data_IF_751523274284
#
_entry.id   IF_751523274284
#
_cell.length_a   1.000
_cell.length_b   1.000
_cell.length_c   1.000
_cell.angle_alpha   90.00
_cell.angle_beta   90.00
_cell.angle_gamma   90.00
#
_symmetry.space_group_name_H-M   'P 1'
#
loop_
_entity.id
_entity.type
_entity.pdbx_description
1 polymer ?
#
# COMPACT_ATOMS: atom_id res chain seq x y z
N UNK A 1 10.79 -44.76 33.20
CA UNK A 1 10.86 -43.22 33.20
C UNK A 1 10.94 -42.54 31.74
N UNK A 2 12.52 -43.21 30.86
CA UNK A 2 12.39 -43.16 29.49
C UNK A 2 11.05 -42.78 28.36
N UNK A 3 10.82 -44.41 28.67
CA UNK A 3 9.48 -44.47 27.28
C UNK A 3 8.74 -43.63 27.31
N UNK A 4 8.26 -43.19 28.41
CA UNK A 4 6.94 -41.90 28.90
C UNK A 4 7.49 -40.48 28.10
N UNK A 5 8.68 -40.27 28.13
CA UNK A 5 9.54 -39.56 27.79
C UNK A 5 9.48 -39.54 25.95
N UNK A 6 9.52 -40.13 25.52
CA UNK A 6 9.70 -40.37 24.36
C UNK A 6 8.36 -40.11 23.28
N UNK A 7 7.14 -40.57 23.96
CA UNK A 7 5.80 -40.78 23.59
C UNK A 7 4.98 -39.54 23.29
N UNK A 8 5.63 -38.85 24.83
CA UNK A 8 5.56 -37.50 24.72
C UNK A 8 5.76 -36.29 23.80
N UNK A 9 7.48 -36.83 23.30
CA UNK A 9 7.91 -36.09 22.44
C UNK A 9 7.01 -36.34 20.83
N UNK A 10 6.73 -37.33 20.77
CA UNK A 10 6.38 -37.80 19.35
C UNK A 10 5.21 -37.39 19.09
N UNK A 11 4.41 -37.00 20.63
CA UNK A 11 2.88 -36.41 20.07
C UNK A 11 2.60 -35.27 20.40
N UNK A 12 4.09 -34.56 20.78
CA UNK A 12 3.95 -33.01 20.61
C UNK A 12 4.25 -32.12 19.55
N UNK A 13 5.12 -33.19 18.91
CA UNK A 13 5.90 -32.81 17.79
C UNK A 13 4.48 -33.30 16.63
N UNK A 14 4.08 -34.17 16.48
CA UNK A 14 2.55 -33.96 15.76
C UNK A 14 1.39 -32.86 16.23
N UNK A 15 1.07 -32.55 17.34
CA UNK A 15 0.55 -31.77 17.69
C UNK A 15 0.98 -30.51 17.17
N UNK A 16 2.80 -30.29 17.26
CA UNK A 16 3.44 -28.97 16.24
C UNK A 16 2.98 -28.93 15.12
N UNK A 17 2.66 -30.00 14.03
CA UNK A 17 2.45 -30.30 13.07
C UNK A 17 1.07 -30.58 12.89
N UNK A 18 0.43 -30.40 13.66
CA UNK A 18 -1.08 -30.33 13.38
C UNK A 18 -1.88 -28.57 13.46
N UNK A 19 -0.93 -28.13 14.30
CA UNK A 19 -1.34 -25.79 14.24
C UNK A 19 -0.51 -25.47 13.31
N UNK A 20 0.46 -26.39 12.10
CA UNK A 20 0.37 -25.43 11.30
C UNK A 20 -0.96 -25.35 10.12
N UNK A 21 -1.58 -23.94 10.29
CA UNK A 21 -2.74 -24.04 9.61
C UNK A 21 -1.54 -23.38 8.72
N UNK A 22 -1.23 -23.73 7.54
CA UNK A 22 -1.00 -22.99 6.40
C UNK A 22 -1.82 -22.05 5.90
N UNK A 23 -1.51 -20.47 6.37
CA UNK A 23 -2.58 -19.60 6.44
C UNK A 23 -2.12 -19.25 4.97
N UNK A 24 -3.03 -19.80 4.41
CA UNK A 24 -3.49 -19.42 2.65
C UNK A 24 -4.05 -17.97 3.00
N UNK A 25 -2.61 -17.72 2.36
CA UNK A 25 -3.52 -16.03 2.02
C UNK A 25 -4.20 -16.21 0.46
N UNK A 26 -5.92 -16.05 0.71
CA UNK A 26 -7.08 -16.01 -0.40
C UNK A 26 -6.04 -14.70 -1.21
N UNK A 27 -5.62 -14.93 -2.21
CA UNK A 27 -5.42 -13.64 -2.86
C UNK A 27 -5.83 -13.18 -3.97
N UNK A 28 -6.70 -11.91 -3.72
CA UNK A 28 -7.92 -11.10 -4.57
C UNK A 28 -7.25 -11.20 -6.00
N UNK A 29 -7.13 -12.04 -6.61
CA UNK A 29 -7.57 -11.60 -8.38
C UNK A 29 -8.52 -11.39 -9.06
N UNK A 30 -8.26 -10.21 -9.79
CA UNK A 30 -8.93 -9.37 -10.36
C UNK A 30 -9.29 -9.92 -11.88
N UNK A 31 -10.51 -10.73 -11.66
CA UNK A 31 -11.51 -10.96 -13.15
C UNK A 31 -11.46 -10.47 -14.27
N UNK A 32 -10.91 -10.81 -15.54
CA UNK A 32 -11.53 -9.80 -16.73
C UNK A 32 -11.21 -8.81 -16.56
N UNK A 33 -10.25 -8.02 -15.89
CA UNK A 33 -9.48 -6.72 -15.89
C UNK A 33 -8.88 -6.16 -17.05
N UNK A 34 -8.14 -7.06 -18.05
CA UNK A 34 -7.12 -6.84 -19.17
C UNK A 34 -8.05 -6.88 -20.33
N UNK A 35 -8.47 -6.38 -20.81
CA UNK A 35 -9.05 -6.45 -22.76
C UNK A 35 -8.36 -6.66 -23.67
N UNK A 36 -8.07 -7.50 -24.74
CA UNK A 36 -7.30 -7.30 -26.06
C UNK A 36 -8.26 -6.60 -26.98
N UNK A 37 -8.19 -5.89 -26.93
CA UNK A 37 -8.99 -4.55 -28.44
C UNK A 37 -8.44 -5.38 -29.59
N UNK A 38 -7.60 -5.56 -29.91
CA UNK A 38 -6.78 -6.25 -31.49
C UNK A 38 -4.85 -6.24 -31.17
N UNK A 39 -5.08 -7.46 -32.14
CA UNK A 39 -5.49 -7.62 -33.24
C UNK A 39 -6.83 -9.04 -32.72
N UNK A 40 -7.78 -9.03 -34.38
CA UNK A 40 -8.86 -9.80 -33.99
C UNK A 40 -8.42 -11.67 -33.28
N UNK A 41 -7.30 -12.16 -33.91
CA UNK A 41 -6.63 -13.72 -33.40
C UNK A 41 -6.50 -13.24 -31.89
N UNK A 42 -6.18 -12.74 -31.50
CA UNK A 42 -5.99 -12.37 -29.60
C UNK A 42 -7.25 -12.05 -28.87
N UNK A 43 -8.27 -11.29 -29.56
CA UNK A 43 -9.25 -10.02 -28.84
C UNK A 43 -10.05 -11.27 -28.05
N UNK A 44 -10.29 -10.95 -26.98
CA UNK A 44 -11.17 -11.05 -25.60
C UNK A 44 -10.58 -10.69 -23.93
N UNK A 45 -11.04 -11.05 -23.57
CA UNK A 45 -11.36 -10.73 -21.69
C UNK A 45 -10.13 -11.90 -21.14
N UNK A 46 -9.34 -10.99 -20.81
CA UNK A 46 -7.96 -11.80 -19.83
C UNK A 46 -7.96 -11.78 -18.62
N UNK A 47 -7.95 -12.44 -16.90
CA UNK A 47 -7.75 -12.38 -15.84
C UNK A 47 -6.20 -11.74 -15.34
N UNK A 48 -6.32 -11.03 -14.79
CA UNK A 48 -5.23 -10.32 -14.26
C UNK A 48 -4.66 -9.67 -13.02
N UNK A 49 -3.97 -9.41 -12.36
CA UNK A 49 -3.85 -9.30 -11.09
C UNK A 49 -2.83 -7.98 -11.05
N UNK A 50 -3.98 -6.78 -10.65
CA UNK A 50 -3.46 -5.68 -10.31
C UNK A 50 -2.66 -5.36 -9.12
N UNK A 51 -1.95 -4.77 -9.30
CA UNK A 51 -1.31 -4.12 -8.34
C UNK A 51 -1.88 -3.11 -7.25
N UNK A 52 -1.82 -3.09 -6.26
CA UNK A 52 -2.37 -1.52 -5.16
C UNK A 52 -1.39 -0.80 -4.78
N UNK A 53 -0.91 -0.35 -6.15
CA UNK A 53 0.37 1.02 -6.26
C UNK A 53 -0.05 1.13 -7.35
N UNK A 54 0.49 2.51 -7.70
CA UNK A 54 0.52 3.18 -9.12
C UNK A 54 -1.31 3.28 -9.66
N UNK A 55 -2.09 2.94 -8.93
CA UNK A 55 -3.46 3.30 -9.92
C UNK A 55 -4.13 4.77 -8.78
N UNK A 56 -4.73 5.34 -9.56
CA UNK A 56 -6.06 6.09 -8.62
C UNK A 56 -6.87 6.06 -8.07
N UNK A 57 -6.66 6.32 -6.75
CA UNK A 57 -8.09 6.18 -5.52
C UNK A 57 -9.75 5.58 -6.02
N UNK A 58 -9.49 6.39 -7.20
CA UNK A 58 -10.45 5.98 -8.29
C UNK A 58 -10.97 4.84 -9.56
N UNK A 59 -12.25 4.24 -9.24
CA UNK A 59 -12.05 2.85 -11.02
C UNK A 59 -11.80 3.98 -11.97
N UNK A 60 -11.06 3.51 -12.77
CA UNK A 60 -10.88 4.15 -14.20
C UNK A 60 -10.53 2.59 -15.19
N UNK A 61 -10.73 3.12 -16.57
CA UNK A 61 -9.98 2.45 -17.21
C UNK A 61 -9.08 3.18 -18.30
N UNK A 62 -7.91 2.19 -18.92
CA UNK A 62 -6.85 3.19 -19.84
C UNK A 62 -6.69 2.24 -20.99
N UNK A 63 -6.65 2.72 -22.00
CA UNK A 63 -6.48 1.68 -23.28
C UNK A 63 -5.24 2.04 -23.66
N UNK A 64 -3.99 1.57 -24.27
CA UNK A 64 -3.11 1.45 -24.80
C UNK A 64 -2.46 0.30 -25.50
N UNK A 65 -1.34 0.90 -26.54
CA UNK A 65 -0.54 -0.04 -26.97
C UNK A 65 0.22 -0.86 -26.33
N UNK A 66 0.50 -2.16 -26.68
CA UNK A 66 1.39 -3.74 -26.23
C UNK A 66 2.44 -3.22 -26.56
N UNK A 67 3.68 -2.42 -25.68
CA UNK A 67 5.27 -2.65 -26.63
C UNK A 67 6.07 -3.88 -25.58
N UNK A 68 6.63 -4.85 -26.38
CA UNK A 68 7.80 -5.75 -26.22
C UNK A 68 9.32 -5.66 -26.05
N UNK A 69 10.08 -4.41 -25.06
CA UNK A 69 11.27 -4.28 -25.77
C UNK A 69 12.29 -5.48 -25.94
N UNK A 70 13.14 -5.24 -27.22
CA UNK A 70 14.39 -6.04 -27.58
C UNK A 70 15.38 -6.47 -26.73
N UNK A 71 15.62 -5.19 -25.74
CA UNK A 71 16.61 -5.44 -25.01
C UNK A 71 15.95 -5.23 -23.13
N UNK A 72 16.95 -5.79 -22.53
CA UNK A 72 15.90 -5.33 -20.98
C UNK A 72 14.40 -6.12 -20.32
N UNK A 73 14.47 -6.77 -21.36
CA UNK A 73 13.30 -7.64 -21.40
C UNK A 73 12.21 -7.73 -19.69
N UNK A 74 13.00 -8.18 -18.73
CA UNK A 74 13.04 -7.99 -17.90
C UNK A 74 12.90 -6.32 -17.08
N UNK A 75 12.79 -5.57 -17.52
CA UNK A 75 12.75 -4.36 -17.20
C UNK A 75 14.31 -4.25 -15.14
N UNK A 76 14.75 -5.05 -15.20
CA UNK A 76 15.69 -5.06 -14.04
C UNK A 76 16.89 -4.17 -14.13
N UNK A 77 17.13 -3.44 -15.26
CA UNK A 77 17.64 -2.42 -15.63
C UNK A 77 17.18 -0.85 -15.98
N UNK A 78 17.80 0.40 -15.80
CA UNK A 78 17.16 1.54 -16.40
C UNK A 78 16.91 1.12 -17.70
N UNK A 79 16.10 1.81 -18.50
CA UNK A 79 15.78 1.55 -20.21
C UNK A 79 16.83 2.43 -20.45
N UNK A 80 17.38 3.69 -19.96
CA UNK A 80 17.94 5.05 -20.46
C UNK A 80 19.44 3.96 -20.41
N UNK A 81 19.43 3.54 -20.03
CA UNK A 81 21.19 3.02 -20.45
C UNK A 81 21.04 1.97 -21.73
N UNK A 82 19.73 1.72 -22.33
CA UNK A 82 19.95 1.10 -23.72
C UNK A 82 19.35 2.08 -24.62
N UNK A 83 18.99 3.60 -23.97
CA UNK A 83 18.50 4.36 -24.80
C UNK A 83 17.16 4.47 -26.04
N UNK A 84 16.22 3.32 -24.74
CA UNK A 84 15.12 3.09 -25.12
C UNK A 84 14.09 4.00 -24.26
N UNK A 85 13.15 4.79 -24.61
CA UNK A 85 12.06 5.66 -24.37
C UNK A 85 10.97 5.15 -24.17
N UNK A 86 9.87 5.18 -24.12
CA UNK A 86 8.17 4.18 -24.08
C UNK A 86 7.31 5.59 -24.21
N UNK A 87 7.95 6.74 -23.76
CA UNK A 87 7.16 8.05 -24.14
C UNK A 87 6.18 8.04 -25.23
N UNK A 88 5.01 7.98 -25.23
CA UNK A 88 4.04 8.10 -26.52
C UNK A 88 3.94 9.60 -27.47
N UNK A 89 3.83 9.41 -28.57
CA UNK A 89 3.70 10.81 -29.35
C UNK A 89 2.57 11.60 -29.09
N UNK A 90 2.10 12.88 -29.31
CA UNK A 90 0.79 13.30 -28.93
C UNK A 90 -0.13 12.96 -30.15
N UNK A 91 -1.43 12.27 -29.55
CA UNK A 91 -2.39 12.03 -30.60
C UNK A 91 -2.45 10.44 -30.22
N UNK A 92 -1.06 9.59 -30.33
CA UNK A 92 -0.95 8.40 -30.20
C UNK A 92 -1.46 7.51 -29.10
N UNK A 93 -1.90 6.30 -28.98
CA UNK A 93 -2.16 5.61 -27.75
C UNK A 93 -1.11 5.51 -27.12
N UNK A 94 -1.51 5.58 -25.68
CA UNK A 94 -0.29 5.50 -24.42
C UNK A 94 0.25 4.14 -24.62
N UNK A 95 1.46 4.12 -24.33
CA UNK A 95 2.35 2.94 -24.44
C UNK A 95 2.31 1.95 -23.01
N UNK A 96 1.98 0.71 -23.16
CA UNK A 96 2.37 -0.03 -22.11
C UNK A 96 2.98 -1.12 -22.46
N UNK A 97 4.02 -1.38 -21.26
CA UNK A 97 5.29 -2.19 -21.34
C UNK A 97 4.96 -3.15 -20.96
N UNK A 98 5.15 -4.00 -21.79
CA UNK A 98 5.45 -5.88 -21.29
C UNK A 98 6.98 -5.99 -20.66
N UNK A 99 6.76 -6.61 -19.91
CA UNK A 99 7.72 -7.28 -19.39
C UNK A 99 7.95 -8.76 -19.16
N UNK A 100 9.03 -9.74 -19.06
CA UNK A 100 8.87 -10.96 -18.51
C UNK A 100 9.45 -10.87 -16.69
N UNK A 101 8.45 -11.68 -15.99
CA UNK A 101 8.72 -11.97 -14.59
C UNK A 101 9.95 -12.48 -13.79
N UNK A 102 10.50 -11.68 -13.52
CA UNK A 102 11.74 -12.30 -12.67
C UNK A 102 13.07 -12.60 -13.18
N UNK A 103 14.08 -11.81 -11.99
CA UNK A 103 15.47 -11.08 -12.62
C UNK A 103 16.25 -12.71 -11.37
N UNK A 104 16.87 -13.61 -12.75
CA UNK A 104 18.35 -13.90 -12.34
C UNK A 104 19.05 -12.94 -12.59
N UNK A 105 19.80 -12.43 -11.47
CA UNK A 105 21.25 -11.76 -11.71
C UNK A 105 21.49 -12.83 -12.91
N UNK A 106 22.41 -12.01 -13.84
CA UNK A 106 23.45 -12.64 -14.69
C UNK A 106 24.38 -13.00 -13.86
N UNK A 107 24.97 -13.89 -13.19
CA UNK A 107 26.08 -13.99 -12.78
C UNK A 107 26.92 -13.86 -14.01
N UNK A 108 27.57 -12.41 -14.43
CA UNK A 108 28.32 -12.77 -15.23
C UNK A 108 29.61 -13.26 -14.89
N UNK A 109 29.93 -14.86 -14.63
CA UNK A 109 30.91 -15.59 -14.76
C UNK A 109 32.36 -14.82 -15.33
N UNK A 110 32.99 -13.38 -15.01
CA UNK A 110 34.09 -13.47 -16.26
C UNK A 110 35.26 -14.02 -15.03
N UNK A 111 35.47 -15.17 -15.57
CA UNK A 111 36.75 -15.46 -15.25
C UNK A 111 37.31 -16.25 -13.95
N UNK A 112 37.00 -17.23 -13.47
CA UNK A 112 36.96 -17.53 -11.63
C UNK A 112 38.16 -17.17 -11.37
N UNK A 113 38.28 -16.26 -10.65
CA UNK A 113 39.09 -15.76 -9.26
C UNK A 113 38.05 -15.11 -8.58
N UNK A 114 37.87 -15.96 -7.06
CA UNK A 114 37.72 -14.95 -6.14
C UNK A 114 38.90 -14.63 -4.99
N UNK A 115 38.93 -13.52 -5.48
CA UNK A 115 40.13 -12.81 -4.10
C UNK A 115 39.01 -12.02 -3.43
N UNK A 116 38.85 -12.41 -1.97
CA UNK A 116 38.34 -11.74 -0.69
C UNK A 116 39.47 -11.90 0.17
N UNK A 117 40.15 -10.46 0.34
CA UNK A 117 41.24 -9.66 0.97
C UNK A 117 40.04 -9.30 2.37
N UNK A 118 39.90 -10.20 2.99
CA UNK A 118 40.14 -9.72 4.59
C UNK A 118 41.12 -9.53 5.38
N UNK A 119 41.86 -8.80 6.70
CA UNK A 119 42.65 -8.93 6.75
C UNK A 119 42.49 -9.50 8.21
N UNK A 120 43.50 -10.31 8.05
CA UNK A 120 44.29 -11.82 9.01
C UNK A 120 43.21 -12.81 9.08
N UNK A 121 42.97 -13.65 8.43
CA UNK A 121 42.21 -14.80 8.07
C UNK A 121 42.03 -15.34 7.21
N UNK A 122 43.18 -16.46 6.69
CA UNK A 122 42.91 -17.28 5.34
C UNK A 122 42.37 -18.34 5.62
N UNK A 123 41.10 -18.83 4.98
CA UNK A 123 40.66 -20.27 4.67
C UNK A 123 40.31 -20.25 3.01
N UNK A 124 40.72 -21.48 2.64
CA UNK A 124 40.68 -22.19 1.32
C UNK A 124 40.14 -23.61 1.57
N UNK A 125 38.94 -23.08 0.37
CA UNK A 125 38.53 -24.61 0.68
C UNK A 125 38.61 -24.74 -1.33
N UNK A 126 39.30 -25.40 -1.93
CA UNK A 126 39.62 -26.17 -2.84
C UNK A 126 38.31 -27.42 -3.79
N UNK A 127 37.61 -26.43 -4.29
CA UNK A 127 36.56 -27.95 -5.18
C UNK A 127 37.11 -28.94 -5.35
N UNK A 128 36.14 -29.93 -5.53
CA UNK A 128 36.37 -30.95 -5.91
C UNK A 128 35.08 -31.95 -6.71
N UNK A 129 35.40 -31.54 -8.47
CA UNK A 129 34.63 -32.71 -9.25
C UNK A 129 35.10 -33.76 -9.10
N UNK A 130 34.05 -34.68 -9.12
CA UNK A 130 34.33 -35.63 -9.61
C UNK A 130 33.62 -36.00 -10.67
N UNK A 131 34.68 -37.19 -11.23
CA UNK A 131 34.08 -37.99 -12.39
C UNK A 131 35.69 -38.71 -13.09
N UNK A 132 35.12 -40.66 -12.71
CA UNK A 132 35.77 -41.86 -12.88
C UNK A 132 37.54 -41.20 -13.42
N UNK A 133 38.07 -42.45 -12.85
CA UNK A 133 38.93 -43.39 -13.31
C UNK A 133 39.79 -44.16 -12.33
N UNK A 134 39.75 -45.82 -12.14
CA UNK A 134 40.88 -46.71 -11.90
C UNK A 134 41.96 -46.10 -11.33
N UNK A 135 41.97 -46.53 -10.02
CA UNK A 135 43.13 -48.07 -9.75
C UNK A 135 42.99 -48.33 -8.18
N UNK A 136 43.17 -49.42 -7.82
CA UNK A 136 44.11 -50.30 -7.11
C UNK A 136 44.95 -49.23 -5.70
N UNK A 137 44.74 -49.42 -4.84
CA UNK A 137 45.72 -50.32 -3.45
C UNK A 137 45.23 -50.11 -1.92
N UNK A 138 45.40 -51.18 -1.52
CA UNK A 138 45.84 -51.29 -0.08
C UNK A 138 45.33 -50.80 1.05
N UNK A 139 44.96 -51.46 2.16
CA UNK A 139 45.38 -51.24 3.64
C UNK A 139 44.16 -50.91 4.57
N UNK A 140 43.31 -52.11 5.60
CA UNK A 140 42.40 -51.18 6.05
C UNK A 140 42.95 -50.72 7.30
N UNK A 141 41.60 -49.78 7.85
CA UNK A 141 41.42 -49.75 9.30
C UNK A 141 39.91 -49.36 9.71
N UNK A 142 39.60 -49.70 10.39
CA UNK A 142 38.37 -50.10 11.21
C UNK A 142 37.86 -49.09 11.54
N UNK A 143 36.31 -48.28 11.71
CA UNK A 143 35.81 -47.32 12.57
C UNK A 143 34.54 -46.50 11.89
N UNK A 144 33.22 -47.71 12.14
CA UNK A 144 31.82 -46.34 11.46
C UNK A 144 31.52 -45.54 12.63
N UNK A 145 31.11 -44.60 11.84
CA UNK A 145 30.18 -43.63 12.62
C UNK A 145 29.16 -43.23 11.16
N UNK A 146 27.86 -43.16 11.31
CA UNK A 146 26.74 -43.14 10.29
C UNK A 146 26.57 -41.46 10.14
N UNK A 147 27.21 -41.24 8.62
CA UNK A 147 26.84 -40.17 7.96
C UNK A 147 24.82 -39.51 8.38
N UNK A 148 24.64 -38.71 9.10
CA UNK A 148 23.87 -37.93 9.16
C UNK A 148 23.57 -37.25 8.00
N UNK A 149 23.01 -37.47 6.93
CA UNK A 149 22.75 -36.47 5.66
C UNK A 149 21.79 -35.42 6.64
N UNK A 150 22.37 -34.70 6.82
CA UNK A 150 21.76 -33.34 6.68
C UNK A 150 21.23 -32.99 5.35
N UNK A 151 20.30 -33.38 4.86
CA UNK A 151 19.66 -32.66 3.12
C UNK A 151 19.38 -31.20 4.10
N UNK A 152 20.68 -30.12 4.05
CA UNK A 152 20.57 -28.69 4.10
C UNK A 152 19.54 -28.72 2.81
N UNK A 153 18.89 -28.26 2.33
CA UNK A 153 17.49 -27.73 1.67
C UNK A 153 18.29 -26.18 1.84
N UNK A 154 19.07 -26.08 0.45
CA UNK A 154 19.49 -24.98 -0.14
C UNK A 154 17.93 -24.34 -0.26
N UNK A 155 17.46 -23.25 0.91
CA UNK A 155 16.51 -22.27 0.78
C UNK A 155 17.64 -21.78 -1.07
N UNK A 156 16.95 -21.88 -1.89
CA UNK A 156 17.84 -20.94 -2.77
C UNK A 156 17.21 -19.73 -2.59
N UNK A 157 18.25 -18.69 -2.08
CA UNK A 157 17.73 -17.31 -1.80
C UNK A 157 16.96 -16.99 -3.49
N UNK A 158 15.58 -16.54 -2.97
CA UNK A 158 14.79 -16.49 -4.23
C UNK A 158 15.49 -14.49 -4.60
N UNK A 159 16.32 -14.59 -4.84
CA UNK A 159 17.19 -13.42 -5.09
C UNK A 159 16.68 -12.86 -6.75
N UNK A 160 15.24 -13.34 -6.62
CA UNK A 160 14.60 -12.47 -7.85
C UNK A 160 14.20 -10.72 -7.15
N UNK A 161 14.45 -10.13 -8.57
CA UNK A 161 13.99 -8.45 -8.43
C UNK A 161 12.83 -8.63 -8.14
N UNK A 162 12.08 -7.51 -6.94
CA UNK A 162 11.03 -7.57 -6.97
C UNK A 162 10.31 -6.21 -7.78
N UNK A 163 8.71 -7.21 -8.43
CA UNK A 163 7.82 -6.37 -9.48
C UNK A 163 8.02 -4.72 -9.35
N UNK A 164 7.73 -4.52 -8.19
CA UNK A 164 8.09 -2.59 -8.00
C UNK A 164 9.52 -2.56 -8.74
N UNK A 165 10.94 -2.65 -8.59
CA UNK A 165 11.39 -2.20 -9.37
C UNK A 165 11.55 -2.41 -11.19
N UNK A 166 10.85 -3.56 -11.28
CA UNK A 166 10.37 -3.34 -12.85
C UNK A 166 9.69 -2.35 -13.46
N UNK A 167 8.46 -1.82 -12.17
CA UNK A 167 7.35 -1.01 -12.62
C UNK A 167 8.25 0.45 -12.76
N UNK A 168 8.85 0.66 -11.46
CA UNK A 168 9.78 1.65 -11.70
C UNK A 168 10.74 2.08 -12.76
N UNK A 169 11.21 1.24 -12.94
CA UNK A 169 12.37 1.41 -14.27
C UNK A 169 11.43 1.90 -15.54
N UNK A 170 9.85 1.16 -15.78
CA UNK A 170 9.39 1.36 -17.08
C UNK A 170 8.73 3.00 -16.68
N UNK A 171 8.24 3.10 -15.62
CA UNK A 171 7.31 4.42 -15.70
C UNK A 171 8.81 5.86 -15.90
N UNK A 172 10.33 5.40 -15.39
CA UNK A 172 11.17 6.33 -15.81
C UNK A 172 11.58 6.44 -17.36
N UNK A 173 11.24 5.25 -17.64
CA UNK A 173 11.60 4.91 -19.59
C UNK A 173 10.70 6.06 -19.97
N UNK A 174 9.47 6.45 -19.45
CA UNK A 174 7.75 6.93 -20.00
C UNK A 174 6.66 6.45 -20.18
N UNK A 175 6.88 5.08 -19.78
CA UNK A 175 5.89 3.90 -20.18
C UNK A 175 4.39 4.60 -19.34
N UNK A 176 3.35 4.26 -19.64
CA UNK A 176 1.94 4.82 -19.22
C UNK A 176 1.31 3.62 -18.15
N UNK A 177 1.36 2.18 -18.60
CA UNK A 177 1.18 1.07 -17.66
C UNK A 177 2.21 -0.28 -17.72
N UNK A 178 2.43 -0.78 -17.04
CA UNK A 178 2.84 -2.03 -16.93
C UNK A 178 2.81 -3.51 -17.40
N UNK A 179 2.50 -4.00 -17.98
CA UNK A 179 1.98 -5.64 -17.92
C UNK A 179 3.36 -6.40 -17.44
N UNK A 180 3.58 -7.58 -16.53
CA UNK A 180 4.58 -8.14 -16.26
C UNK A 180 3.59 -9.45 -16.77
N UNK A 181 4.99 -9.90 -17.74
CA UNK A 181 4.06 -11.80 -17.98
C UNK A 181 4.50 -12.90 -17.09
N UNK A 182 3.81 -13.80 -16.15
CA UNK A 182 4.66 -14.64 -15.46
C UNK A 182 5.50 -15.68 -16.35
N UNK A 183 6.84 -16.07 -15.57
CA UNK A 183 7.16 -16.83 -15.87
C UNK A 183 7.10 -18.39 -15.36
N UNK A 184 5.98 -18.49 -14.63
CA UNK A 184 5.34 -20.05 -14.21
C UNK A 184 3.87 -20.14 -14.62
N UNK A 185 3.93 -21.35 -15.27
CA UNK A 185 2.26 -21.85 -15.52
C UNK A 185 1.45 -22.02 -13.79
N UNK A 186 0.97 -20.71 -13.15
CA UNK A 186 0.52 -20.84 -11.70
C UNK A 186 -0.48 -19.97 -11.62
N UNK A 187 -1.34 -20.08 -10.74
CA UNK A 187 -2.91 -19.24 -10.85
C UNK A 187 -1.87 -17.90 -10.19
N UNK A 188 -2.72 -16.78 -10.59
CA UNK A 188 -2.43 -15.49 -10.99
C UNK A 188 -2.15 -15.10 -9.13
N UNK A 189 -1.14 -14.52 -8.52
CA UNK A 189 -1.01 -13.84 -7.09
C UNK A 189 -1.20 -12.66 -7.20
N UNK A 190 -1.63 -11.92 -6.40
CA UNK A 190 -1.96 -10.71 -6.15
C UNK A 190 -0.24 -9.50 -6.12
N UNK A 191 0.02 -8.54 -6.93
CA UNK A 191 1.45 -7.85 -7.15
C UNK A 191 1.50 -7.26 -5.72
N UNK A 192 1.61 -7.92 -4.95
CA UNK A 192 1.50 -7.36 -3.62
C UNK A 192 3.00 -6.62 -2.74
N UNK A 193 3.14 -5.62 -2.44
CA UNK A 193 4.61 -5.14 -1.77
C UNK A 193 5.05 -6.09 -0.61
N UNK A 194 6.33 -6.24 -0.76
CA UNK A 194 6.20 -7.42 0.86
C UNK A 194 6.94 -6.25 1.87
N UNK A 195 6.18 -6.31 2.47
CA UNK A 195 6.31 -5.21 3.70
C UNK A 195 7.32 -5.06 4.48
N UNK A 196 8.40 -6.30 4.05
CA UNK A 196 9.97 -6.16 4.75
C UNK A 196 11.15 -5.84 3.70
N UNK A 197 10.71 -4.26 3.81
CA UNK A 197 12.13 -3.49 3.49
C UNK A 197 11.65 -1.85 3.57
N UNK A 198 12.39 -0.77 4.26
CA UNK A 198 12.71 0.04 4.52
C UNK A 198 12.73 0.89 3.16
N UNK A 199 13.35 0.36 2.26
CA UNK A 199 13.67 0.69 0.67
C UNK A 199 12.97 0.38 -0.37
N UNK A 200 12.02 -0.43 -0.05
CA UNK A 200 10.56 -0.17 -0.94
C UNK A 200 9.49 0.43 -1.07
N UNK A 201 9.32 1.15 0.12
CA UNK A 201 8.28 2.17 0.46
C UNK A 201 8.19 3.47 0.00
N UNK A 202 9.60 4.13 -0.66
CA UNK A 202 10.02 5.43 -1.34
C UNK A 202 9.40 5.05 -2.72
N UNK A 203 9.97 3.85 -3.25
CA UNK A 203 9.39 3.54 -4.59
C UNK A 203 7.67 3.35 -4.73
N UNK A 204 7.29 2.72 -3.90
CA UNK A 204 5.52 2.50 -3.98
C UNK A 204 5.25 3.79 -4.05
N UNK A 205 5.28 4.85 -2.94
CA UNK A 205 4.73 6.13 -2.90
C UNK A 205 5.02 7.29 -4.26
N UNK A 206 5.83 6.75 -5.13
CA UNK A 206 6.23 7.31 -6.48
C UNK A 206 5.75 6.75 -7.29
N UNK A 207 5.33 5.85 -7.55
CA UNK A 207 4.78 4.78 -8.61
C UNK A 207 3.80 5.89 -8.97
N UNK A 208 3.04 6.38 -10.10
CA UNK A 208 2.02 6.20 -10.40
C UNK A 208 1.60 5.82 -11.31
N UNK A 209 1.66 4.96 -12.35
CA UNK A 209 1.57 4.22 -13.56
C UNK A 209 0.67 3.04 -13.30
N UNK A 210 -0.42 2.47 -13.47
CA UNK A 210 -0.91 1.34 -13.39
C UNK A 210 0.12 0.05 -13.54
N UNK A 211 0.09 -0.93 -12.69
CA UNK A 211 0.84 -2.31 -13.28
C UNK A 211 -0.35 -3.45 -13.08
N UNK A 212 -0.18 -4.09 -13.99
CA UNK A 212 -0.42 -5.61 -13.79
C UNK A 212 0.16 -6.80 -14.05
N UNK A 213 0.28 -7.97 -13.41
CA UNK A 213 0.62 -9.52 -13.53
C UNK A 213 -0.32 -10.15 -14.51
N UNK A 214 0.21 -10.75 -15.37
CA UNK A 214 -0.34 -11.92 -16.14
C UNK A 214 0.33 -13.07 -16.40
N UNK A 215 -0.98 -13.83 -16.55
CA UNK A 215 -0.60 -15.47 -16.83
C UNK A 215 0.35 -15.57 -17.76
N UNK A 216 1.23 -16.24 -17.61
CA UNK A 216 2.06 -16.92 -18.73
C UNK A 216 1.57 -17.35 -20.16
N UNK A 217 0.85 -17.88 -20.10
CA UNK A 217 0.29 -18.37 -21.37
C UNK A 217 -0.46 -17.24 -22.44
N UNK A 218 -0.40 -16.09 -21.55
CA UNK A 218 -1.48 -15.08 -22.26
C UNK A 218 0.05 -13.95 -22.60
N UNK A 219 0.64 -13.69 -21.54
CA UNK A 219 1.94 -13.38 -21.78
C UNK A 219 2.66 -13.67 -23.35
N UNK A 220 2.79 -14.84 -23.70
CA UNK A 220 2.92 -15.49 -24.79
C UNK A 220 2.30 -15.44 -26.23
N UNK A 221 1.39 -15.31 -26.09
CA UNK A 221 0.28 -15.07 -26.83
C UNK A 221 0.04 -13.52 -27.45
N UNK A 222 0.76 -12.53 -26.21
CA UNK A 222 0.97 -11.09 -26.90
C UNK A 222 2.29 -11.40 -27.30
N UNK A 223 3.54 -11.23 -27.29
CA UNK A 223 4.77 -11.69 -27.54
C UNK A 223 4.93 -11.87 -28.88
N UNK A 224 4.05 -12.87 -29.41
CA UNK A 224 3.96 -13.72 -30.70
C UNK A 224 3.14 -13.06 -31.56
N UNK A 225 2.28 -12.36 -31.28
CA UNK A 225 1.10 -11.06 -31.77
C UNK A 225 2.64 -10.47 -32.64
N UNK A 226 2.61 -9.65 -31.17
CA UNK A 226 3.98 -8.31 -30.63
C UNK A 226 4.60 -8.66 -32.22
N UNK A 227 5.59 -10.20 -32.31
CA UNK A 227 6.89 -10.43 -33.00
C UNK A 227 6.22 -10.99 -34.50
N UNK A 228 5.13 -11.12 -34.40
CA UNK A 228 3.71 -11.33 -35.77
C UNK A 228 4.24 -9.88 -36.65
N UNK A 229 4.39 -9.04 -35.88
CA UNK A 229 3.88 -7.12 -36.35
C UNK A 229 3.01 -6.87 -35.83
N UNK A 230 1.56 -7.89 -35.50
CA UNK A 230 0.11 -7.18 -35.24
C UNK A 230 0.54 -5.88 -34.13
N UNK A 231 -0.38 -4.67 -34.21
CA UNK A 231 -0.60 -3.89 -33.27
C UNK A 231 -1.57 -4.45 -32.32
N UNK A 232 -0.81 -4.57 -31.07
CA UNK A 232 -1.64 -4.97 -29.89
C UNK A 232 -1.58 -3.82 -29.07
N UNK A 233 -2.99 -3.55 -29.04
CA UNK A 233 -4.10 -2.51 -28.59
C UNK A 233 -5.03 -3.56 -27.24
N UNK A 234 -4.19 -3.06 -26.29
CA UNK A 234 -5.25 -3.25 -24.84
C UNK A 234 -6.19 -2.49 -23.79
N UNK A 235 -7.11 -2.72 -23.28
CA UNK A 235 -7.84 -1.76 -22.22
C UNK A 235 -7.64 -2.39 -20.95
N UNK A 236 -6.82 -1.64 -20.29
CA UNK A 236 -6.62 -2.03 -18.50
C UNK A 236 -8.04 -1.79 -17.82
N UNK A 237 -8.86 -2.22 -17.38
CA UNK A 237 -9.89 -1.53 -16.52
C UNK A 237 -9.43 -2.13 -14.94
N UNK A 238 -9.81 -0.94 -13.98
CA UNK A 238 -9.30 -1.11 -12.57
C UNK A 238 -10.34 -0.46 -11.49
N UNK A 239 -12.17 -0.32 -12.22
CA UNK A 239 -12.93 -0.07 -11.71
C UNK A 239 -13.21 -0.94 -10.58
N UNK A 240 -13.45 -2.42 -10.66
CA UNK A 240 -13.31 -3.18 -9.94
C UNK A 240 -12.44 -3.92 -8.55
N UNK A 241 -11.36 -3.40 -8.71
CA UNK A 241 -10.00 -3.46 -8.22
C UNK A 241 -10.03 -2.11 -7.40
N UNK A 242 -10.91 -1.13 -7.29
CA UNK A 242 -10.86 -0.36 -6.36
C UNK A 242 -12.35 -1.13 -5.26
N UNK A 243 -11.80 -1.57 -3.73
CA UNK A 243 -12.48 -2.29 -3.00
C UNK A 243 -14.01 -1.08 -2.75
N UNK A 244 -14.80 -1.80 -3.27
CA UNK A 244 -16.33 -1.46 -3.10
C UNK A 244 -17.48 -2.60 -2.72
N UNK A 245 -17.17 -3.14 -1.65
CA UNK A 245 -17.87 -4.18 -0.92
C UNK A 245 -19.85 -3.78 -0.67
N UNK A 246 -19.75 -2.28 -1.26
CA UNK A 246 -21.25 -2.22 -1.11
C UNK A 246 -21.63 -1.29 -1.98
N UNK A 247 -20.86 -0.85 -3.00
CA UNK A 247 -21.35 0.25 -3.89
C UNK A 247 -21.26 1.75 -3.32
N UNK A 248 -20.87 1.96 -2.59
CA UNK A 248 -20.88 3.53 -1.71
C UNK A 248 -19.48 3.50 -1.80
N UNK A 249 -18.94 4.84 -2.00
CA UNK A 249 -17.75 5.66 -1.41
C UNK A 249 -17.32 5.81 -0.07
N UNK A 250 -16.50 5.10 0.48
CA UNK A 250 -16.40 5.84 1.46
C UNK A 250 -14.81 7.37 1.49
N UNK A 251 -15.18 7.87 1.81
CA UNK A 251 -14.48 9.21 2.21
C UNK A 251 -14.25 9.31 3.57
N UNK A 252 -12.94 10.37 3.57
CA UNK A 252 -12.38 10.70 4.98
C UNK A 252 -12.29 12.71 4.72
N UNK A 253 -12.28 13.13 5.88
CA UNK A 253 -11.68 14.65 5.72
C UNK A 253 -11.25 14.33 7.16
N UNK A 254 -9.65 14.56 7.07
CA UNK A 254 -8.95 15.15 8.09
C UNK A 254 -9.25 16.54 8.30
N UNK A 255 -9.17 17.00 9.36
CA UNK A 255 -9.36 18.80 9.44
C UNK A 255 -8.75 19.29 10.93
N UNK A 256 -9.06 20.22 11.58
CA UNK A 256 -9.13 21.10 12.69
C UNK A 256 -10.11 21.88 12.99
N UNK A 257 -10.83 21.85 14.02
CA UNK A 257 -11.63 23.13 14.74
C UNK A 257 -10.73 24.65 14.55
N UNK A 258 -9.63 24.79 15.09
CA UNK A 258 -9.13 26.20 14.72
C UNK A 258 -9.33 26.95 13.73
N UNK A 259 -9.50 28.58 14.15
CA UNK A 259 -10.38 28.99 13.31
C UNK A 259 -9.67 30.99 12.69
N UNK A 260 -8.32 30.61 13.57
CA UNK A 260 -6.62 31.69 13.90
C UNK A 260 -5.71 31.27 13.35
N UNK A 261 -5.86 30.42 12.33
CA UNK A 261 -4.72 30.33 11.35
C UNK A 261 -4.92 30.86 9.90
N UNK A 262 -5.24 31.95 9.47
CA UNK A 262 -5.09 32.48 8.60
C UNK A 262 -6.22 32.26 7.60
N UNK A 263 -5.51 32.35 6.51
CA UNK A 263 -6.04 32.00 4.70
C UNK A 263 -6.63 30.31 4.72
N UNK A 264 -5.55 29.91 5.47
CA UNK A 264 -5.66 28.43 5.40
C UNK A 264 -6.68 27.78 6.53
N UNK A 265 -7.31 28.40 7.52
CA UNK A 265 -8.48 28.33 8.33
C UNK A 265 -9.47 29.00 7.49
N UNK A 266 -9.59 29.63 6.80
CA UNK A 266 -10.55 30.46 6.48
C UNK A 266 -11.34 29.26 4.76
N UNK A 267 -9.96 28.93 3.80
CA UNK A 267 -10.53 27.81 3.05
C UNK A 267 -10.98 26.79 3.64
N UNK A 268 -10.87 25.91 5.01
CA UNK A 268 -11.32 25.02 5.64
C UNK A 268 -13.00 25.26 5.83
N UNK A 269 -12.97 26.15 6.02
CA UNK A 269 -14.26 27.02 6.88
C UNK A 269 -15.34 27.34 5.29
N UNK A 270 -14.59 27.32 4.34
CA UNK A 270 -15.42 27.68 3.07
C UNK A 270 -15.68 26.41 2.36
N UNK A 271 -14.48 25.38 2.69
CA UNK A 271 -14.95 24.13 1.79
C UNK A 271 -16.42 23.09 2.58
N UNK A 272 -15.73 23.48 3.87
CA UNK A 272 -17.05 22.51 4.94
C UNK A 272 -18.58 22.93 4.44
N UNK A 273 -18.53 24.59 4.59
CA UNK A 273 -19.66 25.23 4.54
C UNK A 273 -20.22 24.73 3.04
N UNK A 274 -19.32 25.10 2.26
CA UNK A 274 -19.98 24.64 0.34
C UNK A 274 -20.57 23.08 0.42
N UNK A 275 -19.25 22.46 0.54
CA UNK A 275 -19.72 20.91 0.41
C UNK A 275 -20.82 20.28 1.16
N UNK A 276 -20.68 21.10 2.45
CA UNK A 276 -22.35 20.61 3.62
C UNK A 276 -23.45 20.12 2.37
N UNK A 277 -24.01 20.80 1.46
CA UNK A 277 -25.01 20.39 0.53
C UNK A 277 -24.81 19.01 -0.11
N UNK A 278 -23.86 19.00 -0.69
CA UNK A 278 -23.71 17.62 -1.50
C UNK A 278 -23.41 16.54 -0.70
N UNK A 279 -22.32 16.54 0.24
CA UNK A 279 -22.17 15.64 1.65
C UNK A 279 -23.60 14.64 2.08
N UNK A 280 -24.70 16.12 2.02
CA UNK A 280 -26.12 16.11 3.23
C UNK A 280 -27.09 15.02 1.97
N UNK A 281 -26.60 15.27 0.85
CA UNK A 281 -27.54 14.42 -0.59
C UNK A 281 -27.05 12.95 -0.28
N UNK A 282 -25.22 13.02 -0.67
CA UNK A 282 -24.67 11.71 -0.77
C UNK A 282 -25.09 11.04 0.34
N UNK A 283 -24.74 10.98 1.67
CA UNK A 283 -25.02 10.27 2.67
C UNK A 283 -26.64 10.28 2.77
N UNK A 284 -27.55 10.73 2.35
CA UNK A 284 -28.59 10.61 2.77
C UNK A 284 -28.89 9.65 1.55
N UNK A 285 -28.78 9.94 0.09
CA UNK A 285 -29.26 8.62 -0.95
C UNK A 285 -28.50 7.28 -0.27
N UNK A 286 -27.43 7.04 0.36
CA UNK A 286 -26.92 6.53 0.77
C UNK A 286 -25.48 6.07 -0.24
N UNK A 287 -25.33 6.79 -0.62
CA UNK A 287 -23.79 6.45 -2.09
C UNK A 287 -22.80 7.04 -1.42
N UNK A 288 -22.59 7.40 -0.29
CA UNK A 288 -21.57 7.65 0.25
C UNK A 288 -21.34 7.38 2.05
N UNK A 289 -19.98 6.67 2.89
CA UNK A 289 -20.02 6.42 4.25
C UNK A 289 -18.67 7.42 4.37
N UNK A 290 -19.23 8.42 5.03
CA UNK A 290 -18.62 9.53 6.05
C UNK A 290 -17.77 9.15 7.24
N UNK A 291 -16.39 9.25 7.36
CA UNK A 291 -15.59 9.53 8.43
C UNK A 291 -14.74 10.84 8.74
N UNK A 292 -15.22 11.60 9.63
CA UNK A 292 -14.09 12.81 9.95
C UNK A 292 -13.50 12.46 10.90
N UNK A 293 -12.31 12.85 10.72
CA UNK A 293 -10.53 12.81 11.62
C UNK A 293 -9.86 14.52 11.67
N UNK A 294 -9.49 14.63 13.07
CA UNK A 294 -8.67 15.34 13.66
C UNK A 294 -7.83 15.39 13.49
N UNK A 295 -6.90 16.54 13.09
CA UNK A 295 -5.27 16.43 13.34
C UNK A 295 -4.90 16.54 14.85
N UNK A 296 -4.10 15.57 15.63
CA UNK A 296 -3.70 16.10 16.97
C UNK A 296 -1.54 16.07 16.64
N UNK A 297 -1.62 17.14 17.51
CA UNK A 297 -0.33 16.78 18.03
C UNK A 297 0.27 15.72 19.39
N UNK A 298 1.04 15.56 19.39
CA UNK A 298 1.73 15.44 20.92
C UNK A 298 2.46 16.16 21.38
N UNK A 299 2.53 16.20 23.08
CA UNK A 299 3.70 16.75 23.36
C UNK A 299 4.71 15.46 24.50
N UNK A 300 5.70 15.54 23.37
CA UNK A 300 7.11 14.52 24.24
C UNK A 300 6.71 14.15 25.75
N UNK A 301 6.91 12.81 26.46
CA UNK A 301 6.97 12.80 27.61
C UNK A 301 7.62 13.49 28.58
N UNK A 302 8.43 14.00 28.42
CA UNK A 302 9.48 14.34 29.10
C UNK A 302 8.95 16.21 29.39
N UNK A 303 8.22 16.83 28.36
CA UNK A 303 7.35 18.16 28.41
C UNK A 303 6.00 18.40 28.96
N UNK A 304 5.71 16.62 29.64
CA UNK A 304 4.29 16.67 30.09
C UNK A 304 3.67 17.51 30.90
N UNK A 305 5.08 18.00 32.00
CA UNK A 305 4.72 18.98 33.34
C UNK A 305 5.31 20.23 32.71
N UNK A 306 5.73 20.81 31.60
CA UNK A 306 5.88 22.44 31.30
C UNK A 306 4.54 23.08 30.92
N UNK A 307 4.51 24.43 31.14
CA UNK A 307 3.46 24.87 31.30
C UNK A 307 2.88 24.84 29.31
N UNK A 308 3.24 25.20 28.64
CA UNK A 308 2.82 24.57 27.19
C UNK A 308 2.46 23.75 26.76
N UNK A 309 2.91 22.56 27.62
CA UNK A 309 2.34 20.89 27.18
C UNK A 309 0.66 21.23 27.95
N UNK A 310 0.89 21.60 29.17
CA UNK A 310 -0.67 22.08 29.81
C UNK A 310 -1.61 22.77 29.34
N UNK A 311 -1.20 23.80 28.53
CA UNK A 311 -1.79 24.59 28.31
C UNK A 311 -2.04 24.38 26.46
N UNK A 312 -1.28 23.35 25.66
CA UNK A 312 -1.83 23.11 24.35
C UNK A 312 -2.70 21.56 24.50
N UNK A 313 -2.83 20.76 25.55
CA UNK A 313 -2.63 19.45 25.37
C UNK A 313 -3.75 19.01 26.46
N UNK A 314 -4.89 18.08 26.17
CA UNK A 314 -5.26 17.00 26.97
C UNK A 314 -4.77 15.81 27.08
N UNK A 315 -4.95 14.76 27.85
CA UNK A 315 -4.57 13.34 28.70
C UNK A 315 -3.16 13.16 28.50
N UNK A 316 -2.24 14.12 29.84
CA UNK A 316 -1.17 14.03 29.87
C UNK A 316 -0.43 14.55 28.76
N UNK A 317 -0.43 15.16 27.97
CA UNK A 317 0.42 15.46 26.84
C UNK A 317 -0.33 14.32 25.55
N UNK A 318 -1.14 13.29 25.29
CA UNK A 318 -1.30 12.55 24.32
C UNK A 318 -2.08 13.04 22.81
N UNK A 319 -2.83 14.57 22.92
CA UNK A 319 -3.40 15.04 22.21
C UNK A 319 -3.89 16.53 22.53
N UNK A 320 -3.20 17.15 21.32
CA UNK A 320 -2.55 18.49 21.68
C UNK A 320 -2.94 19.43 20.22
N UNK A 321 -3.42 20.48 20.13
CA UNK A 321 -3.37 21.53 19.13
C UNK A 321 -2.08 22.65 19.02
N UNK A 322 -1.67 23.48 18.06
CA UNK A 322 -0.70 24.03 18.48
C UNK A 322 -1.70 25.75 18.63
N UNK A 323 -1.04 26.38 19.14
CA UNK A 323 -1.65 27.90 19.53
C UNK A 323 -2.35 28.27 18.34
N UNK A 324 -3.69 28.53 18.60
CA UNK A 324 -4.33 29.19 17.80
C UNK A 324 -4.12 30.54 17.02
N UNK A 325 -3.33 31.55 17.22
CA UNK A 325 -3.12 32.68 17.11
C UNK A 325 -1.74 32.99 17.66
N UNK A 326 -1.44 31.65 18.10
CA UNK A 326 0.30 31.52 18.30
C UNK A 326 1.01 32.49 18.90
N UNK A 327 0.12 32.66 20.05
CA UNK A 327 -0.16 33.58 21.14
C UNK A 327 -0.19 33.20 22.55
N UNK A 328 0.86 32.43 23.16
CA UNK A 328 0.79 31.87 24.34
C UNK A 328 0.34 31.99 25.70
N UNK A 329 0.06 33.82 25.49
CA UNK A 329 -0.16 34.72 26.71
C UNK A 329 -1.56 35.11 26.80
N UNK A 330 -2.41 35.08 25.30
CA UNK A 330 -3.66 35.72 25.31
C UNK A 330 -4.43 34.56 24.58
N UNK A 331 -5.93 35.03 23.76
CA UNK A 331 -6.23 34.04 23.33
C UNK A 331 -7.16 32.53 24.05
N UNK A 332 -7.40 31.97 23.02
CA UNK A 332 -7.51 30.83 23.01
C UNK A 332 -6.45 29.89 23.10
N UNK A 333 -6.35 28.33 23.91
CA UNK A 333 -4.86 27.55 24.30
C UNK A 333 -5.34 26.67 23.30
N UNK A 334 -4.63 25.82 22.36
CA UNK A 334 -4.44 24.60 21.63
C UNK A 334 -5.44 23.42 22.12
N UNK A 335 -5.33 23.36 24.15
CA UNK A 335 -6.47 22.46 24.32
C UNK A 335 -7.91 22.44 24.23
N UNK A 336 -8.18 23.96 24.47
CA UNK A 336 -9.76 23.95 23.81
C UNK A 336 -9.90 23.85 22.19
N UNK A 337 -8.67 24.03 21.42
CA UNK A 337 -9.14 23.20 20.16
C UNK A 337 -9.36 21.96 20.42
N UNK A 338 -8.74 20.92 21.07
CA UNK A 338 -8.70 19.81 20.89
C UNK A 338 -9.86 18.98 21.98
N UNK A 339 -10.22 19.83 22.72
CA UNK A 339 -11.73 19.99 23.29
C UNK A 339 -13.04 19.96 22.40
N UNK A 340 -12.88 20.92 21.33
CA UNK A 340 -14.07 21.24 20.49
C UNK A 340 -13.56 20.05 19.73
N UNK A 341 -12.36 19.83 18.90
CA UNK A 341 -12.52 18.29 18.08
C UNK A 341 -12.89 17.40 18.41
N UNK A 342 -12.80 17.05 19.74
CA UNK A 342 -13.41 15.79 20.45
C UNK A 342 -15.09 16.04 20.50
N UNK A 343 -15.37 17.17 20.88
CA UNK A 343 -16.86 17.17 21.16
C UNK A 343 -17.55 17.01 19.26
N UNK A 344 -16.84 17.48 18.43
CA UNK A 344 -17.46 17.39 17.01
C UNK A 344 -17.12 16.03 16.15
N UNK A 345 -16.21 15.09 17.03
CA UNK A 345 -16.27 13.62 17.25
C UNK A 345 -17.50 12.57 17.81
N UNK A 346 -17.61 13.88 18.92
CA UNK A 346 -18.92 12.98 19.75
C UNK A 346 -20.11 12.67 19.02
N UNK A 347 -20.49 14.17 18.07
CA UNK A 347 -22.00 14.93 17.60
C UNK A 347 -21.42 13.75 16.31
N UNK A 348 -20.54 13.67 15.94
CA UNK A 348 -20.68 12.09 14.84
C UNK A 348 -21.35 10.89 15.61
N UNK A 349 -20.56 10.75 16.41
CA UNK A 349 -20.72 9.08 16.81
C UNK A 349 -21.93 9.26 17.03
N UNK A 350 -22.92 10.09 17.79
CA UNK A 350 -24.07 9.76 18.60
C UNK A 350 -25.10 10.00 16.72
N UNK A 351 -24.34 10.54 16.23
CA UNK A 351 -25.17 11.32 14.88
C UNK A 351 -25.26 9.72 14.02
N UNK A 352 -23.96 8.84 14.06
CA UNK A 352 -23.99 7.41 13.16
C UNK A 352 -24.80 6.75 14.05
N UNK A 353 -24.53 6.73 15.47
CA UNK A 353 -25.87 5.35 16.15
C UNK A 353 -27.20 5.54 15.96
N UNK A 354 -27.68 7.14 15.79
CA UNK A 354 -28.82 7.43 15.42
C UNK A 354 -29.39 7.48 13.65
N UNK A 355 -28.47 7.16 12.98
CA UNK A 355 -28.49 6.73 11.81
C UNK A 355 -29.25 7.95 10.63
N UNK A 356 -28.14 8.93 11.11
CA UNK A 356 -28.06 10.23 10.37
C UNK A 356 -27.10 11.06 10.91
N UNK A 357 -25.98 10.52 9.63
CA UNK A 357 -24.52 11.15 10.07
C UNK A 357 -24.58 12.06 9.74
N UNK A 358 -25.37 12.68 8.54
CA UNK A 358 -25.40 14.28 7.96
C UNK A 358 -25.60 15.10 8.72
N UNK A 359 -25.56 14.93 10.20
CA UNK A 359 -26.44 16.39 11.30
C UNK A 359 -25.04 16.79 11.51
N UNK A 360 -23.79 15.76 11.56
CA UNK A 360 -22.45 16.28 11.51
C UNK A 360 -22.34 17.49 11.13
N UNK A 361 -22.20 17.61 9.73
CA UNK A 361 -22.48 18.49 8.37
C UNK A 361 -23.49 19.83 8.96
N UNK A 362 -24.09 19.51 9.62
CA UNK A 362 -25.05 20.55 10.33
C UNK A 362 -24.44 21.20 11.21
N UNK A 363 -23.68 20.27 12.65
CA UNK A 363 -23.52 21.10 13.57
C UNK A 363 -21.95 21.63 13.05
N UNK A 364 -21.17 21.27 12.29
CA UNK A 364 -19.44 22.40 11.95
C UNK A 364 -20.22 23.39 11.29
N UNK A 365 -21.09 23.11 10.27
CA UNK A 365 -21.49 24.50 10.03
C UNK A 365 -21.59 25.44 10.49
N UNK A 366 -22.80 25.23 11.65
CA UNK A 366 -23.52 26.00 12.41
C UNK A 366 -22.60 26.64 13.94
N UNK A 367 -21.34 25.72 14.11
CA UNK A 367 -20.12 26.04 15.13
C UNK A 367 -19.49 27.50 14.74
N UNK A 368 -18.91 27.11 12.96
CA UNK A 368 -18.20 27.82 12.59
C UNK A 368 -18.44 29.29 12.34
N UNK A 369 -19.71 29.27 12.06
CA UNK A 369 -20.21 30.75 12.19
C UNK A 369 -20.78 31.10 13.29
N UNK A 370 -21.24 30.86 14.31
CA UNK A 370 -21.89 31.19 15.64
C UNK A 370 -21.00 31.07 16.96
N UNK A 371 -19.52 30.45 16.72
CA UNK A 371 -18.62 30.43 17.51
C UNK A 371 -17.56 30.87 17.34
N UNK A 372 -17.31 31.69 16.45
CA UNK A 372 -15.58 32.15 16.11
C UNK A 372 -14.90 32.71 17.09
N UNK A 373 -13.68 32.31 17.19
CA UNK A 373 -12.23 32.95 18.35
C UNK A 373 -12.51 34.62 18.31
N UNK A 374 -13.00 34.94 16.84
CA UNK A 374 -12.32 36.36 17.26
C UNK A 374 -13.36 37.41 17.70
N UNK A 375 -14.67 36.57 18.14
CA UNK A 375 -15.73 37.32 18.85
C UNK A 375 -15.66 36.60 20.16
N UNK A 376 -14.52 36.12 20.98
CA UNK A 376 -14.60 35.46 22.32
C UNK A 376 -15.61 34.11 22.02
N UNK A 377 -16.27 33.10 21.35
CA UNK A 377 -17.23 32.70 21.50
C UNK A 377 -17.13 31.18 21.08
N UNK A 378 -16.06 30.73 21.33
CA UNK A 378 -15.38 29.80 21.30
C UNK A 378 -15.22 28.70 22.43
N UNK A 379 -16.37 28.58 22.80
CA UNK A 379 -16.40 28.12 24.32
C UNK A 379 -17.32 26.92 24.00
N UNK A 380 -17.69 26.00 24.88
CA UNK A 380 -18.65 24.79 25.14
C UNK A 380 -20.15 25.60 25.59
N UNK A 381 -20.52 26.35 26.13
CA UNK A 381 -21.79 27.32 25.98
C UNK A 381 -22.26 27.67 24.48
N UNK A 382 -21.17 27.94 23.84
CA UNK A 382 -21.42 28.36 22.55
C UNK A 382 -22.22 26.68 21.65
N UNK A 383 -21.25 26.12 21.96
CA UNK A 383 -20.95 24.44 21.34
C UNK A 383 -22.78 23.97 21.72
N UNK A 384 -22.90 23.82 22.82
CA UNK A 384 -23.86 23.33 23.68
C UNK A 384 -25.17 23.86 22.98
N UNK A 385 -25.28 25.81 22.66
CA UNK A 385 -26.19 26.40 22.20
C UNK A 385 -26.49 25.21 20.69
N UNK A 386 -25.33 25.75 19.96
CA UNK A 386 -25.29 25.00 19.16
C UNK A 386 -27.02 23.37 18.86
N UNK A 387 -26.07 22.42 19.61
CA UNK A 387 -26.35 21.34 20.09
C UNK A 387 -27.71 21.63 20.05
N UNK A 388 -28.55 22.28 20.62
CA UNK A 388 -29.59 22.17 21.20
C UNK A 388 -30.58 22.83 19.99
N UNK A 389 -29.58 24.22 19.16
CA UNK A 389 -30.99 24.53 18.01
C UNK A 389 -30.31 23.06 16.83
N UNK A 390 -30.24 22.26 17.20
CA UNK A 390 -30.07 20.77 16.12
C UNK A 390 -30.94 20.17 17.08
N UNK A 391 -31.12 19.93 18.53
CA UNK A 391 -32.03 19.05 19.09
C UNK A 391 -33.28 18.21 18.74
N UNK A 392 -33.69 18.87 17.70
CA UNK A 392 -34.95 18.26 16.94
C UNK A 392 -34.27 16.87 16.10
N UNK A 393 -33.48 16.65 16.01
CA UNK A 393 -32.72 15.55 15.19
C UNK A 393 -31.83 14.76 15.96
N UNK A 394 -31.24 15.28 17.36
CA UNK A 394 -30.27 14.33 17.89
C UNK A 394 -30.83 13.89 19.59
N UNK A 395 -30.70 12.89 20.02
CA UNK A 395 -31.28 12.93 21.45
C UNK A 395 -30.09 13.38 22.39
N UNK A 396 -30.38 14.83 22.91
CA UNK A 396 -29.64 15.73 23.22
C UNK A 396 -29.06 14.70 24.91
N UNK A 397 -29.62 13.66 25.21
CA UNK A 397 -28.89 12.61 26.56
C UNK A 397 -27.60 11.87 26.34
N UNK A 398 -27.25 11.98 25.26
CA UNK A 398 -25.59 11.31 24.24
C UNK A 398 -24.90 12.47 24.05
N UNK A 399 -25.08 13.63 24.38
CA UNK A 399 -23.90 14.45 23.80
C UNK A 399 -23.62 15.51 25.09
N UNK A 400 -23.88 15.06 25.94
CA UNK A 400 -23.40 15.87 27.38
C UNK A 400 -22.42 15.20 28.50
#
# INVERSE_FOLDING_TARGET
>A
MERQRSIFTIFLGFVLLGLYRSAMARFVVEKNSLTVTSPDSIKGNHDSAIGNFGIPSYGGSMAGTVVYPKENRKGCKSFDDFGISFKSKSGALPTFLLVDRGGKGDLVILGGIFLLVFSNLVVSFAPFEVNWLFWRLIGGLRGALPLILIKVAIFRPFQGMLMIFEVWNAQNAGASAVLVADDIEEALITMDSPEEGRSSAEYIENITIPSALIEKGFGENLKKAISGGDMVNVNLDWREAVPHPDDRVEFELWTNTNDECGTKCDMLKEFVKDFKGAAQLLEKGGYTQFTPHYITWYCPQVFTLSKQCKSQCINHGRYCAPDPDQDFSSGYEGRDVVLENLRQLCVFRVANETKKPWVWWDYVTDFQVRCPMKEKRYNKECADNVIKSLGNVLPLHFML
#
